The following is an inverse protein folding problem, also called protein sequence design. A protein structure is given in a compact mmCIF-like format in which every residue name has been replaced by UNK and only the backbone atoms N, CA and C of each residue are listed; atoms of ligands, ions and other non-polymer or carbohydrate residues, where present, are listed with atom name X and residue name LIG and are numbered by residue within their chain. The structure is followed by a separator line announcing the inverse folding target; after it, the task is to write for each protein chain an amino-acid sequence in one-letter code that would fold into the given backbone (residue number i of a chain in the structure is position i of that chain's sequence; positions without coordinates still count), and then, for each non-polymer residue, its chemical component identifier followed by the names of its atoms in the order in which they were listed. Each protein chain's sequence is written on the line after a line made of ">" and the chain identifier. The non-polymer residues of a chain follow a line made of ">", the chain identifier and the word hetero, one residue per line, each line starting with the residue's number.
data_IF_421255420470
#
_entry.id   IF_421255420470
#
_cell.length_a   1.000
_cell.length_b   1.000
_cell.length_c   1.000
_cell.angle_alpha   90.00
_cell.angle_beta   90.00
_cell.angle_gamma   90.00
#
_symmetry.space_group_name_H-M   'P 1'
#
loop_
_entity.id
_entity.type
_entity.pdbx_description
1 polymer ?
#
# COMPACT_ATOMS: atom_id res chain seq x y z
N UNK A 1 -1.85 -2.63 15.40
CA UNK A 1 -0.69 -2.26 14.72
C UNK A 1 0.10 -3.44 14.15
N UNK A 2 0.14 -4.39 14.85
CA UNK A 2 1.00 -5.45 14.15
C UNK A 2 0.47 -6.40 13.56
N UNK A 3 -0.81 -6.76 13.60
CA UNK A 3 -1.11 -8.06 12.79
C UNK A 3 -1.47 -7.65 10.98
N UNK A 4 -1.65 -6.34 11.23
CA UNK A 4 -1.85 -5.86 9.76
C UNK A 4 -0.26 -5.90 9.17
N UNK A 5 0.83 -6.09 10.04
CA UNK A 5 2.14 -5.70 9.45
C UNK A 5 2.70 -7.25 9.58
N UNK A 6 2.30 -7.96 10.30
CA UNK A 6 2.48 -9.42 10.33
C UNK A 6 2.18 -10.10 9.01
N UNK A 7 0.96 -9.80 8.71
CA UNK A 7 -0.28 -9.88 7.65
C UNK A 7 0.72 -9.54 5.96
N UNK A 8 1.13 -8.12 6.34
CA UNK A 8 1.82 -7.74 5.10
C UNK A 8 3.26 -8.35 4.80
N UNK A 9 3.91 -8.67 5.90
CA UNK A 9 5.26 -9.56 5.78
C UNK A 9 4.93 -10.68 4.93
N UNK A 10 4.14 -11.89 4.99
CA UNK A 10 3.52 -12.41 4.05
C UNK A 10 4.05 -12.52 2.32
N UNK A 11 3.55 -10.98 2.27
CA UNK A 11 4.27 -11.14 0.84
C UNK A 11 5.26 -10.48 0.54
N UNK A 12 6.28 -10.05 1.27
CA UNK A 12 7.37 -9.84 1.07
C UNK A 12 8.65 -10.43 0.40
N UNK A 13 7.80 -11.51 -0.81
CA UNK A 13 8.91 -11.84 -1.68
C UNK A 13 7.65 -11.48 -2.92
N UNK A 14 6.66 -11.05 -2.84
CA UNK A 14 6.27 -10.28 -4.07
C UNK A 14 6.84 -8.74 -4.48
N UNK A 15 7.65 -8.36 -3.76
CA UNK A 15 8.45 -7.10 -4.07
C UNK A 15 9.56 -7.12 -4.40
N UNK A 16 10.37 -7.01 -5.73
CA UNK A 16 11.71 -6.53 -6.14
C UNK A 16 12.32 -5.68 -4.57
N UNK A 17 11.54 -4.60 -5.00
CA UNK A 17 12.19 -3.52 -4.57
C UNK A 17 11.16 -3.11 -3.16
N UNK A 18 12.18 -2.55 -1.56
CA UNK A 18 11.40 -2.58 -0.66
C UNK A 18 10.64 -1.36 -0.38
N UNK A 19 10.72 0.08 -1.15
CA UNK A 19 9.93 1.01 -1.56
C UNK A 19 8.30 0.62 -1.56
N UNK A 20 8.56 -0.24 -2.55
CA UNK A 20 6.94 -0.63 -3.54
C UNK A 20 6.38 -1.35 -2.17
N UNK A 21 7.15 -2.20 -1.56
CA UNK A 21 6.46 -2.79 -0.67
C UNK A 21 6.15 -2.13 0.92
N UNK A 22 7.00 -1.08 1.08
CA UNK A 22 6.29 0.45 1.75
C UNK A 22 5.33 1.01 1.38
N UNK A 23 4.72 1.35 0.21
CA UNK A 23 3.67 1.64 -0.56
C UNK A 23 2.70 0.51 -0.27
N UNK A 24 2.93 -0.53 -0.72
CA UNK A 24 1.71 -1.46 -0.04
C UNK A 24 1.13 -1.77 1.23
N UNK A 25 2.00 -1.39 2.38
CA UNK A 25 1.78 -0.97 3.52
C UNK A 25 1.14 -0.38 3.85
N UNK A 26 1.40 1.33 3.31
CA UNK A 26 0.63 2.37 3.05
C UNK A 26 -0.74 2.13 2.45
N UNK A 27 -0.75 1.66 1.67
CA UNK A 27 -1.80 1.43 1.36
C UNK A 27 -3.32 0.91 1.70
N UNK A 28 -2.62 -0.50 2.40
CA UNK A 28 -3.39 -1.66 2.99
C UNK A 28 -3.49 -0.60 4.14
N UNK A 29 -2.87 -0.37 4.84
CA UNK A 29 -3.04 0.56 6.12
C UNK A 29 -4.46 1.73 6.28
N UNK A 30 -3.88 1.73 5.44
CA UNK A 30 -5.32 2.93 4.39
C UNK A 30 -6.49 2.43 4.16
N UNK A 31 -6.51 1.09 3.50
CA UNK A 31 -7.83 0.55 3.59
C UNK A 31 -8.39 0.02 4.40
N UNK A 32 -8.21 -0.63 5.48
CA UNK A 32 -8.13 -1.00 7.16
C UNK A 32 -8.50 0.23 7.50
N UNK A 33 -8.22 1.57 7.30
CA UNK A 33 -8.28 2.69 8.36
C UNK A 33 -9.98 3.05 8.37
N UNK A 34 -10.10 4.14 9.44
CA UNK A 34 -11.76 4.65 9.61
C UNK A 34 -12.02 5.54 8.93
N UNK A 35 -10.60 6.22 7.33
CA UNK A 35 -11.36 6.77 6.39
C UNK A 35 -12.76 6.43 5.80
N UNK A 36 -13.06 7.81 5.40
CA UNK A 36 -14.37 7.62 4.95
C UNK A 36 -14.49 7.75 3.59
N UNK A 37 -13.31 7.77 2.62
CA UNK A 37 -13.00 7.99 1.70
C UNK A 37 -11.19 6.86 1.14
N UNK A 38 -11.47 5.71 0.57
CA UNK A 38 -10.26 5.09 0.32
C UNK A 38 -9.67 5.19 -0.49
N UNK A 39 -9.57 6.01 -1.56
CA UNK A 39 -8.99 6.62 -2.64
C UNK A 39 -7.55 6.78 -2.32
N UNK A 40 -6.64 6.41 -3.16
CA UNK A 40 -4.99 6.61 -2.95
C UNK A 40 -4.47 8.13 -2.35
N UNK A 41 -5.47 9.37 -2.76
CA UNK A 41 -5.07 10.27 -2.37
C UNK A 41 -5.26 10.68 -0.60
N UNK A 42 -6.59 10.15 -0.62
CA UNK A 42 -7.33 10.47 1.04
C UNK A 42 -6.20 9.23 1.78
N UNK A 43 -5.98 8.45 1.24
CA UNK A 43 -5.29 7.20 2.48
C UNK A 43 -3.57 7.60 2.42
N UNK A 44 -3.00 8.66 1.35
CA UNK A 44 -1.31 8.59 1.30
C UNK A 44 -1.48 10.49 2.16
N UNK A 45 -2.53 11.28 2.61
CA UNK A 45 -2.26 12.57 3.26
C UNK A 45 -2.55 11.69 4.82
N UNK A 46 -3.23 10.61 4.89
CA UNK A 46 -3.57 10.25 6.31
C UNK A 46 -2.54 9.31 7.24
N UNK A 47 -1.51 8.71 6.39
CA UNK A 47 -0.69 7.99 6.54
C UNK A 47 0.75 8.35 6.83
N UNK A 48 1.68 8.09 8.29
CA UNK A 48 2.94 8.79 7.83
C UNK A 48 3.90 8.65 6.72
N UNK A 49 4.50 10.08 6.15
CA UNK A 49 5.48 9.85 5.12
C UNK A 49 4.72 9.50 3.91
N UNK A 50 3.44 9.45 3.70
CA UNK A 50 2.48 9.09 2.13
C UNK A 50 2.99 10.42 1.41
N UNK A 51 2.67 9.58 0.04
CA UNK A 51 3.48 10.35 -1.01
C UNK A 51 2.31 10.28 -2.33
N UNK A 52 1.50 11.00 -2.72
CA UNK A 52 0.21 10.87 -3.35
C UNK A 52 0.23 10.18 -4.78
N UNK A 53 1.90 10.75 -5.14
CA UNK A 53 2.09 10.03 -6.85
C UNK A 53 2.51 9.09 -6.80
N UNK A 54 3.78 8.27 -6.00
CA UNK A 54 4.14 7.41 -5.77
C UNK A 54 3.79 6.31 -5.56
N UNK A 55 2.30 6.83 -4.66
CA UNK A 55 1.50 5.61 -4.23
C UNK A 55 0.68 5.49 -5.11
N UNK A 56 0.11 6.54 -6.24
CA UNK A 56 -0.62 6.34 -7.16
C UNK A 56 -0.29 5.18 -8.33
N UNK A 57 1.13 5.86 -8.67
CA UNK A 57 2.03 5.06 -9.17
C UNK A 57 2.10 3.62 -9.06
N UNK A 58 1.99 3.20 -7.55
CA UNK A 58 2.62 2.21 -7.24
C UNK A 58 1.43 0.71 -7.47
N UNK A 59 0.40 1.73 -7.05
CA UNK A 59 -1.08 1.04 -7.50
C UNK A 59 -1.52 0.68 -9.08
N UNK A 60 -1.41 2.05 -10.06
CA UNK A 60 -1.77 1.90 -11.04
C UNK A 60 -0.97 1.40 -12.02
N UNK A 61 0.72 1.80 -11.87
CA UNK A 61 1.57 0.94 -13.40
C UNK A 61 2.59 -0.19 -12.47
N UNK A 62 1.92 -0.56 -11.31
CA UNK A 62 3.03 -1.93 -11.35
C UNK A 62 1.82 -3.13 -12.09
N UNK A 63 2.82 -4.01 -12.72
CA UNK A 63 2.33 -5.62 -13.18
C UNK A 63 1.91 -6.16 -12.09
N UNK A 64 0.59 -5.88 -12.29
CA UNK A 64 -0.57 -7.29 -11.73
C UNK A 64 -0.37 -8.70 -12.40
N UNK A 65 -0.22 -9.50 -11.57
CA UNK A 65 -0.13 -11.01 -12.15
C UNK A 65 -1.55 -10.95 -12.21
N UNK A 66 -2.27 -10.54 -12.92
CA UNK A 66 -3.74 -11.11 -13.16
C UNK A 66 -4.40 -12.60 -13.31
N UNK A 67 -3.33 -13.20 -13.99
CA UNK A 67 -3.76 -14.73 -14.26
C UNK A 67 -3.41 -15.41 -12.96
N UNK A 68 -3.77 -15.04 -11.64
CA UNK A 68 -3.50 -16.29 -10.61
C UNK A 68 -4.99 -15.91 -9.35
#
# INVERSE_FOLDING_TARGET
>A
MNELKGFHEQFADCFQHSESRNHFYKYMAGQFSPLERKSIEPIALAVKDGNVRAMQRFVSDAPWSEDK
#
